data_IF_395085575202
#
_entry.id   IF_395085575202
#
_cell.length_a   1.000
_cell.length_b   1.000
_cell.length_c   1.000
_cell.angle_alpha   90.00
_cell.angle_beta   90.00
_cell.angle_gamma   90.00
#
_symmetry.space_group_name_H-M   'P 1'
#
loop_
_entity.id
_entity.type
_entity.pdbx_description
1 polymer ?
#
# COMPACT_ATOMS: atom_id res chain seq x y z
N UNK A 1 -12.34 -8.51 6.41
CA UNK A 1 -12.65 -10.38 6.17
C UNK A 1 -13.16 -10.47 7.71
N UNK A 2 -12.62 -10.41 8.96
CA UNK A 2 -12.95 -11.13 9.67
C UNK A 2 -14.36 -11.08 9.82
N UNK A 3 -15.11 -9.87 9.93
CA UNK A 3 -16.78 -9.52 10.34
C UNK A 3 -17.30 -10.48 9.24
N UNK A 4 -16.73 -10.12 8.08
CA UNK A 4 -17.73 -10.54 6.71
C UNK A 4 -17.74 -12.26 7.43
N UNK A 5 -16.70 -12.75 7.65
CA UNK A 5 -16.53 -14.85 7.69
C UNK A 5 -17.57 -15.14 9.17
N UNK A 6 -17.21 -13.81 10.25
CA UNK A 6 -18.03 -14.45 11.16
C UNK A 6 -19.94 -13.77 10.84
N UNK A 7 -19.82 -12.94 10.47
CA UNK A 7 -21.51 -12.70 10.03
C UNK A 7 -21.91 -13.82 8.88
N UNK A 8 -21.04 -14.38 7.90
CA UNK A 8 -21.85 -15.43 7.01
C UNK A 8 -22.64 -16.72 6.99
N UNK A 9 -22.52 -17.03 9.19
CA UNK A 9 -22.85 -18.24 9.32
C UNK A 9 -24.86 -17.34 10.12
N UNK A 10 -24.93 -16.40 9.55
CA UNK A 10 -26.09 -15.75 10.01
C UNK A 10 -26.98 -15.06 8.75
N UNK A 11 -25.89 -14.86 8.03
CA UNK A 11 -26.95 -13.81 6.83
C UNK A 11 -25.69 -14.46 5.06
N UNK A 12 -26.39 -13.67 4.19
CA UNK A 12 -25.87 -13.97 2.70
C UNK A 12 -24.77 -12.77 2.54
N UNK A 13 -23.11 -12.70 3.28
CA UNK A 13 -22.27 -11.47 3.12
C UNK A 13 -21.70 -11.31 1.49
N UNK A 14 -21.40 -10.27 1.03
CA UNK A 14 -21.11 -9.63 0.01
C UNK A 14 -20.42 -8.81 0.86
N UNK A 15 -18.52 -8.92 0.16
CA UNK A 15 -17.42 -8.40 0.57
C UNK A 15 -17.37 -7.72 -1.22
N UNK A 16 -17.16 -6.24 -0.94
CA UNK A 16 -16.73 -5.78 -2.02
C UNK A 16 -15.23 -5.03 -1.70
N UNK A 17 -14.65 -4.89 -2.76
CA UNK A 17 -13.25 -4.17 -2.69
C UNK A 17 -13.04 -3.87 -3.95
N UNK A 18 -11.87 -2.88 -4.70
CA UNK A 18 -11.30 -2.28 -5.64
C UNK A 18 -10.40 -3.74 -6.34
N UNK A 19 -9.53 -4.22 -5.07
CA UNK A 19 -8.92 -4.71 -4.96
C UNK A 19 -8.94 -6.21 -4.84
N UNK A 20 -8.46 -7.36 -5.55
CA UNK A 20 -8.65 -8.98 -5.63
C UNK A 20 -7.72 -9.65 -4.58
N UNK A 21 -6.84 -8.49 -4.12
CA UNK A 21 -6.38 -8.85 -2.52
C UNK A 21 -5.94 -7.93 -1.62
N UNK A 22 -5.66 -8.68 -0.29
CA UNK A 22 -5.66 -7.80 0.82
C UNK A 22 -4.34 -7.39 0.96
N UNK A 23 -4.22 -6.38 1.38
CA UNK A 23 -2.49 -6.08 1.90
C UNK A 23 -2.54 -6.32 3.29
N UNK A 24 -1.37 -5.90 3.88
CA UNK A 24 -0.95 -6.28 5.22
C UNK A 24 -0.09 -4.91 5.28
N UNK A 25 -0.96 -3.57 5.07
CA UNK A 25 -0.10 -2.56 5.79
C UNK A 25 1.07 -2.45 6.22
N UNK A 26 0.92 -3.19 7.47
CA UNK A 26 2.47 -2.78 8.77
C UNK A 26 3.73 -3.00 8.07
N UNK A 27 3.69 -4.16 6.69
CA UNK A 27 4.97 -4.46 6.14
C UNK A 27 5.00 -3.85 4.59
N UNK A 28 4.35 -2.86 4.11
CA UNK A 28 4.54 -2.21 2.92
C UNK A 28 5.92 -1.38 3.13
N UNK A 29 6.41 -1.09 4.07
CA UNK A 29 7.78 -0.04 4.12
C UNK A 29 9.15 -1.41 3.95
N UNK A 30 8.77 -2.51 4.01
CA UNK A 30 10.00 -3.66 3.81
C UNK A 30 9.89 -4.09 2.41
N UNK A 31 8.59 -3.66 1.72
CA UNK A 31 8.51 -3.61 0.12
C UNK A 31 8.94 -2.56 -0.68
N UNK A 32 9.09 -1.52 0.28
CA UNK A 32 9.28 -0.43 -0.29
C UNK A 32 11.02 -0.21 -0.38
N UNK A 33 11.30 -0.55 0.57
CA UNK A 33 12.87 -1.03 0.96
C UNK A 33 13.83 -2.05 0.54
N UNK A 34 13.39 -3.37 -0.37
CA UNK A 34 13.24 -4.23 -1.03
C UNK A 34 13.55 -5.50 -0.22
N UNK A 35 13.16 -4.95 1.29
CA UNK A 35 13.12 -6.11 2.38
C UNK A 35 12.12 -7.23 1.79
N UNK A 36 11.05 -7.19 1.26
CA UNK A 36 10.39 -8.64 1.49
C UNK A 36 9.72 -8.02 -0.45
N UNK A 37 9.20 -9.36 -0.90
CA UNK A 37 8.64 -9.40 -1.85
C UNK A 37 7.22 -9.03 -1.45
N UNK A 38 6.37 -8.23 -3.26
CA UNK A 38 5.18 -7.28 -2.55
C UNK A 38 3.92 -8.66 -2.62
N UNK A 39 4.50 -9.82 -2.84
CA UNK A 39 3.58 -11.18 -2.48
C UNK A 39 3.26 -11.76 -1.37
N UNK A 40 4.23 -11.45 -0.27
CA UNK A 40 4.44 -11.57 1.33
C UNK A 40 3.48 -10.65 2.04
N UNK A 41 3.50 -9.50 0.53
CA UNK A 41 2.02 -8.57 1.93
C UNK A 41 0.62 -8.68 1.08
N UNK A 42 0.75 -8.61 -0.03
CA UNK A 42 -0.41 -9.34 -0.70
C UNK A 42 -1.37 -10.64 -1.32
N UNK A 43 -2.25 -10.68 -0.17
CA UNK A 43 -3.41 -12.16 0.25
C UNK A 43 -4.56 -11.81 -0.93
N UNK A 44 -4.27 -13.50 -1.46
CA UNK A 44 -5.47 -13.20 -2.26
C UNK A 44 -7.10 -12.95 -1.83
N UNK A 45 -7.94 -12.28 -2.03
CA UNK A 45 -9.37 -12.36 -1.47
C UNK A 45 -10.00 -13.55 -1.00
N UNK A 46 -10.21 -14.06 -2.35
CA UNK A 46 -10.81 -15.07 -2.60
C UNK A 46 -10.59 -16.50 -1.67
N UNK A 47 -8.94 -16.75 -1.77
CA UNK A 47 -8.15 -17.22 -1.02
C UNK A 47 -8.86 -17.40 0.02
N UNK A 48 -8.87 -16.07 1.10
CA UNK A 48 -9.15 -16.14 2.60
C UNK A 48 -10.70 -16.37 2.84
N UNK A 49 -11.64 -15.77 1.67
CA UNK A 49 -12.89 -16.10 2.11
C UNK A 49 -13.33 -17.56 1.88
N UNK A 50 -12.04 -18.31 1.33
CA UNK A 50 -12.73 -20.21 0.69
C UNK A 50 -12.88 -20.92 2.00
N UNK A 51 -14.16 -21.23 1.59
CA UNK A 51 -15.14 -22.25 3.27
C UNK A 51 -15.42 -21.37 3.42
N UNK A 52 -15.75 -19.98 3.35
CA UNK A 52 -16.81 -19.17 4.26
C UNK A 52 -18.32 -18.67 3.92
N UNK A 53 -18.56 -19.37 2.73
CA UNK A 53 -19.63 -19.07 1.93
C UNK A 53 -20.02 -17.33 1.80
N UNK A 54 -19.01 -16.41 2.32
CA UNK A 54 -18.65 -15.13 1.76
C UNK A 54 -18.55 -15.17 0.45
N UNK A 55 -19.55 -14.12 -0.79
CA UNK A 55 -19.35 -13.75 -2.06
C UNK A 55 -18.59 -12.63 -2.36
N UNK A 56 -17.47 -12.36 -3.16
CA UNK A 56 -16.88 -11.27 -3.42
C UNK A 56 -16.67 -10.41 -4.63
N UNK A 57 -17.21 -9.17 -4.91
CA UNK A 57 -17.42 -8.33 -5.71
C UNK A 57 -15.93 -7.62 -5.87
N UNK A 58 -15.20 -7.50 -7.22
CA UNK A 58 -14.59 -6.70 -7.57
C UNK A 58 -14.94 -5.55 -7.80
N UNK A 59 -14.96 -3.83 -7.32
CA UNK A 59 -15.37 -2.93 -7.61
C UNK A 59 -14.97 -1.82 -6.67
N UNK A 60 -15.54 -0.56 -7.28
CA UNK A 60 -15.42 0.61 -5.68
C UNK A 60 -16.62 0.98 -6.21
N UNK A 61 -17.50 1.16 -4.52
CA UNK A 61 -18.53 1.91 -4.98
C UNK A 61 -18.57 3.74 -4.65
N UNK A 62 -19.18 3.54 -5.92
CA UNK A 62 -19.18 4.99 -6.28
C UNK A 62 -20.75 6.03 -6.04
N UNK A 63 -21.92 5.71 -5.52
CA UNK A 63 -22.69 6.46 -4.51
C UNK A 63 -23.28 4.79 -3.58
N UNK A 64 -24.49 5.42 -2.91
CA UNK A 64 -24.99 4.56 -1.77
C UNK A 64 -26.46 5.63 -1.38
N UNK A 65 -27.51 4.57 -2.33
CA UNK A 65 -28.83 4.79 -1.86
C UNK A 65 -28.98 4.44 -0.60
N UNK A 66 -29.77 5.07 -0.07
CA UNK A 66 -29.91 4.67 1.42
C UNK A 66 -31.35 4.26 2.00
N UNK A 67 -32.22 4.82 0.62
CA UNK A 67 -33.77 5.10 0.54
C UNK A 67 -33.89 3.39 0.35
N UNK A 68 -33.23 3.26 -0.98
CA UNK A 68 -33.76 2.19 -1.54
C UNK A 68 -32.36 1.03 -1.18
N UNK A 69 -32.01 1.00 -0.40
CA UNK A 69 -30.60 0.44 0.50
C UNK A 69 -30.01 -0.20 -0.71
N UNK A 70 -29.06 0.50 -1.37
CA UNK A 70 -28.65 -0.25 -2.82
C UNK A 70 -27.12 0.32 -2.30
N UNK A 71 -26.03 -0.06 -3.30
CA UNK A 71 -24.57 0.64 -3.52
C UNK A 71 -24.71 0.07 -5.20
N UNK A 72 -24.14 1.06 -5.50
CA UNK A 72 -23.41 1.03 -6.66
C UNK A 72 -22.34 1.21 -7.37
N UNK A 73 -21.85 0.14 -8.15
CA UNK A 73 -19.94 0.27 -8.58
C UNK A 73 -20.04 0.64 -10.04
N UNK A 74 -18.37 1.36 -9.29
CA UNK A 74 -18.19 2.01 -10.76
C UNK A 74 -17.97 1.39 -11.96
N UNK A 75 -18.38 -0.11 -12.48
CA UNK A 75 -18.66 -1.46 -12.99
C UNK A 75 -20.41 -1.14 -13.85
N UNK A 76 -20.65 -0.17 -13.35
CA UNK A 76 -22.16 0.19 -13.25
C UNK A 76 -23.46 -1.05 -12.54
N UNK A 77 -22.67 -2.18 -12.00
CA UNK A 77 -23.44 -2.95 -11.03
C UNK A 77 -24.16 -2.15 -9.76
N UNK A 78 -25.72 -2.86 -9.81
CA UNK A 78 -26.58 -2.33 -7.87
C UNK A 78 -26.27 -3.68 -7.27
N UNK A 79 -25.50 -3.30 -5.95
CA UNK A 79 -25.89 -4.63 -4.94
C UNK A 79 -26.78 -3.90 -3.74
N UNK A 80 -27.92 -4.47 -3.68
CA UNK A 80 -29.00 -4.77 -2.33
C UNK A 80 -28.51 -4.71 -1.79
N UNK A 81 -28.85 -4.39 -0.33
CA UNK A 81 -28.23 -4.72 0.93
C UNK A 81 -29.93 -4.33 2.33
N UNK A 82 -29.46 -5.32 3.16
CA UNK A 82 -30.18 -5.15 4.08
C UNK A 82 -29.95 -4.02 5.12
N UNK A 83 -28.26 -4.71 5.22
CA UNK A 83 -27.50 -4.43 6.21
C UNK A 83 -25.94 -3.99 5.56
N UNK A 84 -25.09 -2.27 5.57
CA UNK A 84 -23.93 -1.88 4.91
C UNK A 84 -23.43 -1.77 6.56
N UNK A 85 -21.84 -2.39 6.12
CA UNK A 85 -20.38 -2.05 6.66
C UNK A 85 -19.65 -1.48 5.55
N UNK A 86 -19.59 -0.07 6.41
CA UNK A 86 -18.54 0.86 5.58
C UNK A 86 -17.18 0.74 6.30
N UNK A 87 -16.34 -0.06 5.50
CA UNK A 87 -14.99 -0.63 5.50
C UNK A 87 -13.89 0.27 4.28
N UNK A 88 -14.13 1.08 3.96
CA UNK A 88 -13.28 1.79 3.01
C UNK A 88 -11.34 1.93 3.71
N UNK A 89 -10.91 1.88 4.48
CA UNK A 89 -9.97 2.16 4.79
C UNK A 89 -9.40 3.85 4.71
N UNK A 90 -8.42 4.64 4.75
CA UNK A 90 -7.85 5.76 4.80
C UNK A 90 -6.74 6.10 3.56
N UNK A 91 -7.05 7.32 3.19
CA UNK A 91 -6.32 8.13 2.62
C UNK A 91 -5.21 8.44 3.16
N UNK A 92 -3.90 8.66 1.98
CA UNK A 92 -2.97 9.42 2.52
C UNK A 92 -3.29 10.85 3.23
N UNK A 93 -3.28 11.91 4.04
CA UNK A 93 -3.34 13.40 4.16
C UNK A 93 -2.17 14.07 4.16
N UNK A 94 -1.89 14.76 3.61
CA UNK A 94 -0.86 15.86 3.73
C UNK A 94 -1.03 16.72 5.04
N UNK A 95 -2.12 16.82 5.52
CA UNK A 95 -2.43 17.69 6.37
C UNK A 95 -2.01 19.08 6.29
N UNK A 96 -2.17 19.63 5.03
CA UNK A 96 -1.66 20.89 4.26
C UNK A 96 -0.57 21.29 4.40
N UNK A 97 0.21 20.49 4.46
CA UNK A 97 2.16 20.76 4.07
C UNK A 97 2.01 20.89 2.46
N UNK A 98 2.72 22.20 2.28
CA UNK A 98 3.00 22.25 0.99
C UNK A 98 3.75 21.49 0.10
N UNK A 99 3.75 21.18 -0.68
CA UNK A 99 4.45 20.42 -1.54
C UNK A 99 4.77 19.08 -1.08
N UNK A 100 4.09 18.87 -0.23
CA UNK A 100 3.96 16.79 0.08
C UNK A 100 3.17 16.25 -1.59
N UNK A 101 2.08 16.68 -1.76
CA UNK A 101 1.36 15.81 -2.93
C UNK A 101 2.29 16.31 -3.81
N UNK A 102 2.98 17.09 -4.47
CA UNK A 102 4.02 17.71 -5.60
C UNK A 102 4.61 16.19 -5.94
N UNK A 103 5.63 16.32 -4.35
CA UNK A 103 6.74 15.81 -4.24
C UNK A 103 7.03 14.64 -3.73
N UNK A 104 6.10 14.44 -2.93
CA UNK A 104 6.47 13.01 -2.38
C UNK A 104 5.86 11.68 -2.88
N UNK A 105 5.70 10.47 -2.28
CA UNK A 105 5.61 9.34 -3.49
C UNK A 105 4.91 8.91 -1.57
N UNK A 106 3.70 8.38 -1.84
CA UNK A 106 3.04 7.73 -0.78
C UNK A 106 3.26 6.34 -0.26
N UNK A 107 2.40 5.75 0.47
CA UNK A 107 3.06 4.61 1.04
C UNK A 107 1.53 3.66 1.56
N UNK A 108 0.60 3.56 0.59
CA UNK A 108 -0.76 3.54 1.18
C UNK A 108 -0.77 2.01 0.34
N UNK A 109 -0.30 1.84 -0.21
CA UNK A 109 -0.64 0.37 -1.61
C UNK A 109 0.63 -0.16 -2.13
N UNK A 110 0.25 -1.58 -2.13
CA UNK A 110 1.59 -2.16 -2.95
C UNK A 110 2.25 -1.26 -3.75
N UNK A 111 1.19 -0.92 -4.69
CA UNK A 111 1.81 -0.46 -6.01
C UNK A 111 2.87 0.86 -5.46
N UNK A 112 2.26 1.96 -4.69
CA UNK A 112 3.25 2.71 -3.93
C UNK A 112 4.29 2.49 -3.68
N UNK A 113 4.19 0.91 -2.64
CA UNK A 113 5.60 0.68 -1.94
C UNK A 113 6.66 0.52 -3.48
N UNK A 114 6.39 -0.33 -4.37
CA UNK A 114 7.04 -0.79 -5.47
C UNK A 114 7.32 0.65 -6.27
N UNK A 115 6.50 1.76 -6.67
CA UNK A 115 7.10 2.50 -6.84
C UNK A 115 8.15 3.34 -6.03
N UNK A 116 8.22 3.30 -4.89
CA UNK A 116 9.61 3.85 -4.30
C UNK A 116 10.73 2.78 -4.21
N UNK A 117 10.25 1.85 -3.90
CA UNK A 117 11.51 0.77 -3.97
C UNK A 117 12.24 1.11 -5.75
N UNK A 118 11.49 1.37 -6.78
CA UNK A 118 11.76 1.94 -7.83
C UNK A 118 12.71 2.72 -8.64
N UNK A 119 11.92 3.67 -7.79
CA UNK A 119 12.98 4.98 -7.69
C UNK A 119 13.72 5.12 -6.92
N UNK A 120 13.88 4.29 -5.46
CA UNK A 120 15.28 3.86 -4.92
C UNK A 120 16.37 3.47 -5.87
N UNK A 121 16.24 2.58 -5.73
CA UNK A 121 17.17 1.74 -7.09
C UNK A 121 17.44 2.60 -7.89
N UNK A 122 16.38 2.70 -8.92
CA UNK A 122 17.23 3.68 -9.96
C UNK A 122 17.66 4.77 -9.67
N UNK A 123 17.84 5.49 -8.84
CA UNK A 123 18.36 6.79 -7.96
C UNK A 123 20.02 6.24 -7.43
N UNK A 124 19.66 5.11 -7.05
CA UNK A 124 21.48 4.75 -6.96
C UNK A 124 21.99 4.34 -7.82
N UNK A 125 21.31 3.44 -8.83
CA UNK A 125 22.47 3.10 -10.29
C UNK A 125 22.66 4.23 -10.89
N UNK A 126 21.80 5.65 -10.89
CA UNK A 126 22.32 6.82 -10.80
C UNK A 126 23.52 7.37 -10.30
N UNK A 127 23.65 7.53 -9.14
CA UNK A 127 25.18 7.29 -8.43
C UNK A 127 26.30 6.55 -8.82
N UNK A 128 25.76 5.54 -9.06
CA UNK A 128 26.43 4.04 -9.55
C UNK A 128 27.53 4.75 -10.55
N UNK A 129 26.33 5.15 -11.62
CA UNK A 129 27.21 5.52 -13.02
C UNK A 129 27.69 6.81 -13.35
N UNK A 130 28.12 8.02 -12.27
CA UNK A 130 27.98 9.25 -12.43
C UNK A 130 28.93 9.55 -11.28
N UNK A 131 30.38 9.57 -11.96
CA UNK A 131 31.43 9.84 -10.82
C UNK A 131 31.68 11.58 -9.96
N UNK A 132 30.50 12.21 -10.66
CA UNK A 132 30.15 13.68 -10.42
C UNK A 132 29.61 13.59 -8.66
N UNK A 133 29.90 14.33 -8.02
CA UNK A 133 29.95 13.89 -6.56
C UNK A 133 28.14 14.21 -6.36
N UNK A 134 26.97 14.18 -6.85
CA UNK A 134 25.88 14.57 -6.27
C UNK A 134 25.64 13.20 -5.19
N UNK A 135 24.72 14.14 -4.18
CA UNK A 135 24.21 13.10 -3.03
C UNK A 135 23.03 12.69 -3.58
N UNK A 136 22.57 11.80 -2.97
CA UNK A 136 21.35 11.41 -2.77
C UNK A 136 20.98 11.53 -1.81
N UNK A 137 19.59 12.39 -1.43
CA UNK A 137 18.94 12.82 -0.26
C UNK A 137 18.00 12.30 0.06
N UNK A 138 17.17 11.13 0.43
CA UNK A 138 15.70 10.51 1.14
C UNK A 138 15.28 10.82 2.50
N UNK A 139 14.20 11.61 2.27
CA UNK A 139 13.75 12.49 2.97
C UNK A 139 12.25 11.57 3.48
N UNK A 140 11.95 11.19 4.53
CA UNK A 140 10.81 10.97 4.84
C UNK A 140 9.77 12.12 5.36
N UNK A 141 8.51 12.15 5.39
CA UNK A 141 7.94 13.11 5.64
C UNK A 141 6.94 12.31 6.39
N UNK A 142 6.98 12.68 8.01
CA UNK A 142 5.67 11.84 8.57
C UNK A 142 6.56 11.19 9.91
N UNK A 143 6.33 11.51 11.21
CA UNK A 143 7.24 11.28 12.34
C UNK A 143 5.95 9.98 12.82
N UNK A 144 4.98 9.46 12.38
CA UNK A 144 4.35 8.58 12.84
C UNK A 144 4.77 7.07 12.78
N UNK A 145 4.27 5.80 12.87
CA UNK A 145 5.00 4.35 12.96
C UNK A 145 5.94 4.40 11.82
N UNK A 146 5.04 4.41 10.67
CA UNK A 146 5.18 4.07 9.26
C UNK A 146 6.35 4.64 9.16
N UNK A 147 6.22 6.18 9.20
CA UNK A 147 8.01 6.91 9.23
C UNK A 147 9.29 6.30 9.21
N UNK A 148 8.83 6.17 11.05
CA UNK A 148 10.11 5.52 11.91
C UNK A 148 10.41 4.10 11.03
N UNK A 149 8.86 3.64 10.97
CA UNK A 149 9.81 1.90 10.43
C UNK A 149 10.28 2.34 8.91
N UNK A 150 10.22 3.01 7.95
CA UNK A 150 10.62 3.32 6.53
C UNK A 150 12.07 4.03 6.43
N UNK A 151 12.24 5.16 7.83
CA UNK A 151 13.59 5.60 7.52
C UNK A 151 14.48 4.33 8.48
N UNK A 152 14.08 3.47 9.15
CA UNK A 152 15.26 2.23 9.83
C UNK A 152 15.24 1.51 8.74
N UNK A 153 14.26 0.99 8.02
CA UNK A 153 14.34 0.35 6.19
C UNK A 153 15.62 0.84 5.60
N UNK A 154 15.89 2.19 5.49
CA UNK A 154 16.07 2.98 4.38
C UNK A 154 17.55 2.66 4.79
N UNK A 155 18.14 2.67 6.10
CA UNK A 155 19.14 3.12 7.00
C UNK A 155 19.27 1.48 6.95
N UNK A 156 19.01 0.45 6.88
CA UNK A 156 19.37 -0.53 6.71
C UNK A 156 19.66 -1.18 5.13
N UNK A 157 18.83 -0.84 4.31
CA UNK A 157 19.07 -0.35 2.69
C UNK A 157 20.28 -0.22 2.88
N UNK A 158 20.84 0.96 2.90
CA UNK A 158 22.04 1.85 2.52
C UNK A 158 23.23 1.28 3.20
N UNK A 159 22.79 0.81 4.59
CA UNK A 159 24.46 -0.16 5.22
C UNK A 159 24.74 -1.79 4.95
N UNK A 160 23.47 -1.93 4.33
CA UNK A 160 23.13 -3.12 4.32
C UNK A 160 23.45 -3.85 2.59
N UNK A 161 22.66 -3.84 1.62
CA UNK A 161 22.39 -4.40 0.43
C UNK A 161 23.10 -3.46 -0.32
N UNK A 162 23.08 -1.75 -0.32
CA UNK A 162 23.49 -1.32 -1.04
C UNK A 162 25.29 -0.91 -1.13
N UNK A 163 26.03 -0.80 0.18
CA UNK A 163 27.16 -0.66 0.29
C UNK A 163 27.84 -2.10 0.20
N UNK A 164 27.03 -3.29 0.14
CA UNK A 164 27.55 -4.73 -0.61
C UNK A 164 27.78 -4.21 -1.71
N UNK A 165 26.60 -3.79 -2.90
CA UNK A 165 26.58 -4.00 -3.87
C UNK A 165 27.93 -2.79 -4.69
N UNK A 166 27.83 -1.84 -3.91
CA UNK A 166 28.00 -0.06 -4.42
C UNK A 166 29.18 0.28 -2.93
N UNK A 167 30.22 -0.21 -2.54
CA UNK A 167 30.55 1.15 -1.44
C UNK A 167 30.61 2.86 -1.76
N UNK A 168 31.24 2.68 -2.90
CA UNK A 168 31.62 4.11 -2.89
C UNK A 168 30.35 4.80 -3.18
N UNK A 169 29.04 4.45 -3.86
CA UNK A 169 28.27 5.13 -4.19
C UNK A 169 27.22 5.41 -3.01
N UNK A 170 27.22 3.92 -2.06
CA UNK A 170 26.46 4.55 -0.66
C UNK A 170 26.61 5.60 0.44
N UNK A 171 28.19 6.26 0.36
CA UNK A 171 28.48 6.87 1.28
C UNK A 171 27.66 8.27 0.42
N UNK A 172 27.25 7.98 -0.52
CA UNK A 172 26.74 9.66 -0.99
C UNK A 172 25.18 9.41 -0.67
N UNK A 173 24.52 8.20 0.18
CA UNK A 173 23.39 8.33 0.18
C UNK A 173 22.84 9.33 1.73
N UNK A 174 22.14 10.01 1.61
CA UNK A 174 21.74 11.13 3.26
C UNK A 174 20.08 10.42 3.36
#
# INVERSE_FOLDING_TARGET
>A
LTAAKALSKDADVTVVDRHNFQTFLPLLYQVATAGLAADHVAHPVRGALRKSGVKFRMGSPISVDHKNKSVKLDSSEVLEFDHLIVALGSATADFGVAGVNEHALGMKSVHEAIGIRAEVMRRFEDLCRFEDQTRLSLSVVGGGPTGVEMAGALAELKRGPLKNDEANAAEHID
#
